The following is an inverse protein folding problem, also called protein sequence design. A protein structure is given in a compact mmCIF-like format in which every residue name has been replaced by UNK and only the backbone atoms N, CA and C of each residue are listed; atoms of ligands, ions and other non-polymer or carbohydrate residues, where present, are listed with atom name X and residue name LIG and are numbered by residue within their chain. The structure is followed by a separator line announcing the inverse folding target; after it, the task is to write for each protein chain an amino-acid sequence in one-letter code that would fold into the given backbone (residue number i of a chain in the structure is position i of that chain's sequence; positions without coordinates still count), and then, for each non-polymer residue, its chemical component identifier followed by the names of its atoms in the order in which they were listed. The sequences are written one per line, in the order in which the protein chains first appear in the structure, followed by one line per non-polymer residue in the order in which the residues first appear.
data_IF_714873001490
#
_entry.id   IF_714873001490
#
_cell.length_a   1.000
_cell.length_b   1.000
_cell.length_c   1.000
_cell.angle_alpha   90.00
_cell.angle_beta   90.00
_cell.angle_gamma   90.00
#
_symmetry.space_group_name_H-M   'P 1'
#
loop_
_entity.id
_entity.type
_entity.pdbx_description
1 polymer ?
#
# COMPACT_ATOMS: atom_id res chain seq x y z
N UNK A 1 6.12 17.41 6.09
CA UNK A 1 5.21 16.42 6.34
C UNK A 1 3.97 17.04 6.59
N UNK A 2 2.84 16.86 5.20
CA UNK A 2 1.76 17.91 5.03
C UNK A 2 0.62 16.70 5.77
N UNK A 3 0.61 15.31 6.12
CA UNK A 3 -0.88 15.11 7.02
C UNK A 3 -0.61 15.02 8.21
N UNK A 4 -1.60 16.10 8.75
CA UNK A 4 -1.77 15.96 9.88
C UNK A 4 -1.97 14.40 10.45
N UNK A 5 -3.01 13.84 9.83
CA UNK A 5 -3.46 12.37 10.76
C UNK A 5 -1.83 11.27 10.59
N UNK A 6 -1.04 11.52 10.18
CA UNK A 6 -0.23 10.62 10.58
C UNK A 6 1.04 11.57 11.58
N UNK A 7 0.84 10.79 12.85
CA UNK A 7 1.83 10.90 13.90
C UNK A 7 3.11 10.32 13.94
N UNK A 8 3.54 8.87 13.04
CA UNK A 8 4.85 8.42 13.10
C UNK A 8 4.69 8.07 11.69
N UNK A 9 6.19 7.49 11.20
CA UNK A 9 6.51 7.00 10.10
C UNK A 9 7.24 6.39 10.46
N UNK A 10 7.69 5.03 10.31
CA UNK A 10 8.90 3.95 10.30
C UNK A 10 9.20 3.34 9.21
N UNK A 11 10.36 4.10 8.97
CA UNK A 11 11.31 3.22 7.42
C UNK A 11 11.91 2.44 8.01
N UNK A 12 11.29 1.17 7.72
CA UNK A 12 11.66 -0.44 7.82
C UNK A 12 12.94 -1.18 6.69
N UNK A 13 14.06 -0.95 6.87
CA UNK A 13 14.45 -1.72 5.58
C UNK A 13 15.98 -2.22 5.97
N UNK A 14 16.67 -3.02 5.37
CA UNK A 14 17.72 -3.65 5.67
C UNK A 14 18.99 -2.87 5.29
N UNK A 15 18.94 -1.70 4.58
CA UNK A 15 19.94 -1.22 4.25
C UNK A 15 20.27 -0.03 4.83
N UNK A 16 21.35 0.10 5.46
CA UNK A 16 22.26 1.02 6.05
C UNK A 16 22.51 2.32 5.63
N UNK A 17 22.13 2.32 4.05
CA UNK A 17 22.41 3.82 3.65
C UNK A 17 21.78 4.15 3.50
N UNK A 18 20.59 3.91 3.26
CA UNK A 18 18.81 4.15 3.61
C UNK A 18 18.67 4.60 4.92
N UNK A 19 19.04 4.00 5.72
CA UNK A 19 18.89 4.44 7.27
C UNK A 19 19.73 5.35 7.53
N UNK A 20 21.12 5.73 7.05
CA UNK A 20 21.40 6.66 7.39
C UNK A 20 21.19 8.42 6.81
N UNK A 21 20.44 7.83 5.43
CA UNK A 21 20.00 8.75 4.80
C UNK A 21 18.54 9.28 5.68
N UNK A 22 17.93 8.42 5.98
CA UNK A 22 16.50 8.48 6.98
C UNK A 22 17.23 9.44 8.00
N UNK A 23 17.91 9.17 8.84
CA UNK A 23 18.60 9.61 10.18
C UNK A 23 19.12 11.05 10.23
N UNK A 24 20.08 11.36 8.70
CA UNK A 24 20.41 12.72 8.36
C UNK A 24 19.64 14.08 8.02
N UNK A 25 18.41 13.06 7.13
CA UNK A 25 17.62 14.53 6.18
C UNK A 25 16.23 14.26 7.73
N UNK A 26 15.83 13.30 8.61
CA UNK A 26 14.71 13.16 9.11
C UNK A 26 14.77 13.04 10.55
N UNK A 27 15.32 13.61 11.23
CA UNK A 27 16.15 13.49 12.53
C UNK A 27 14.98 14.32 13.26
N UNK A 28 13.85 13.68 13.59
CA UNK A 28 12.62 14.02 14.51
C UNK A 28 12.29 12.72 14.97
N UNK A 29 11.42 13.47 16.09
CA UNK A 29 10.25 12.41 16.60
C UNK A 29 9.45 11.52 15.91
N UNK A 30 8.91 12.35 14.42
CA UNK A 30 8.00 11.82 13.99
C UNK A 30 8.47 10.81 12.92
N UNK A 31 9.92 10.74 12.64
CA UNK A 31 10.08 10.07 11.04
C UNK A 31 11.46 8.55 12.18
N UNK A 32 11.06 7.51 12.23
CA UNK A 32 11.70 6.58 12.31
C UNK A 32 12.61 5.49 11.82
N UNK A 33 13.82 5.49 11.36
CA UNK A 33 14.69 4.98 10.61
C UNK A 33 14.96 3.34 11.24
N UNK A 34 14.19 2.07 11.08
CA UNK A 34 14.05 0.68 11.77
C UNK A 34 15.00 -0.36 10.84
N UNK A 35 16.40 -0.34 11.34
CA UNK A 35 16.23 -1.78 11.03
C UNK A 35 16.16 -2.88 10.98
N UNK A 36 15.66 -3.35 9.68
CA UNK A 36 15.13 -4.88 9.34
C UNK A 36 15.49 -5.58 9.17
N UNK A 37 15.74 -6.90 10.33
CA UNK A 37 16.94 -8.59 9.79
C UNK A 37 16.82 -8.57 8.14
N UNK A 38 17.22 -9.14 7.97
CA UNK A 38 17.88 -9.56 6.46
C UNK A 38 17.31 -10.73 6.39
N UNK A 39 16.27 -11.72 7.29
CA UNK A 39 15.30 -12.43 6.74
C UNK A 39 14.46 -12.38 6.58
N UNK A 40 13.49 -10.97 7.38
CA UNK A 40 12.59 -10.14 7.15
C UNK A 40 12.39 -9.54 5.58
N UNK A 41 13.38 -9.35 5.00
CA UNK A 41 13.53 -8.83 3.81
C UNK A 41 13.70 -9.42 2.45
N UNK A 42 13.72 -11.62 2.68
CA UNK A 42 13.71 -11.92 1.80
C UNK A 42 12.16 -11.96 0.89
N UNK A 43 12.08 -12.08 -0.47
CA UNK A 43 10.89 -11.99 -1.08
C UNK A 43 9.72 -13.26 -0.94
N UNK A 44 10.47 -14.46 -0.29
CA UNK A 44 9.50 -15.16 -0.22
C UNK A 44 8.56 -14.82 1.52
N UNK A 45 9.03 -13.65 2.12
CA UNK A 45 8.77 -13.81 3.78
C UNK A 45 7.59 -12.88 3.16
N UNK A 46 6.44 -13.45 4.17
CA UNK A 46 5.24 -12.37 4.52
C UNK A 46 5.47 -10.87 4.87
N UNK A 47 5.02 -9.69 4.11
CA UNK A 47 4.81 -8.78 4.69
C UNK A 47 4.04 -8.19 6.06
N UNK A 48 3.55 -9.70 6.29
CA UNK A 48 2.93 -9.33 7.73
C UNK A 48 3.94 -8.95 8.77
N UNK A 49 5.50 -10.29 8.82
CA UNK A 49 6.56 -10.25 9.93
C UNK A 49 6.75 -8.96 9.55
N UNK A 50 6.84 -8.28 8.64
CA UNK A 50 7.67 -6.80 9.14
C UNK A 50 7.15 -5.56 9.68
N UNK A 51 5.42 -5.78 9.07
CA UNK A 51 4.21 -5.03 10.33
C UNK A 51 4.49 -5.24 11.48
N UNK A 52 4.71 -6.31 12.12
CA UNK A 52 4.64 -6.92 13.19
C UNK A 52 6.02 -6.32 13.83
N UNK A 53 7.15 -6.54 13.06
CA UNK A 53 9.05 -5.98 13.67
C UNK A 53 8.48 -4.20 13.66
N UNK A 54 7.68 -3.73 12.55
CA UNK A 54 7.82 -2.16 12.66
C UNK A 54 6.84 -1.52 13.68
N UNK A 55 5.76 -2.31 14.30
CA UNK A 55 4.74 -1.60 15.31
C UNK A 55 5.64 -2.62 16.91
N UNK A 56 6.33 -3.27 16.76
CA UNK A 56 6.82 -3.88 17.83
C UNK A 56 8.40 -3.06 18.11
N UNK A 57 8.82 -2.85 17.01
CA UNK A 57 10.68 -2.30 17.48
C UNK A 57 10.73 -0.67 17.27
N UNK A 58 9.63 0.08 15.95
CA UNK A 58 9.59 1.34 15.50
C UNK A 58 8.67 2.08 16.49
N UNK A 59 7.47 1.59 16.77
CA UNK A 59 7.09 2.51 17.89
C UNK A 59 6.12 1.60 18.95
N UNK A 60 7.32 1.26 19.84
CA UNK A 60 7.42 0.42 21.21
C UNK A 60 5.96 0.94 22.41
N UNK A 61 4.63 0.76 22.98
CA UNK A 61 4.26 1.11 23.80
C UNK A 61 3.55 2.54 23.12
N UNK A 62 3.54 2.78 21.74
CA UNK A 62 2.80 3.60 21.27
C UNK A 62 0.80 3.15 20.97
N UNK A 63 0.07 4.14 21.21
CA UNK A 63 -1.35 3.30 20.94
C UNK A 63 -2.01 4.26 19.23
N UNK A 64 -2.48 3.42 18.23
CA UNK A 64 -2.49 4.08 16.99
C UNK A 64 -3.64 3.13 16.55
N UNK A 65 -4.88 4.29 15.91
CA UNK A 65 -5.64 3.33 15.63
C UNK A 65 -5.83 2.55 14.10
N UNK A 66 -4.88 3.10 13.43
CA UNK A 66 -4.17 2.10 12.30
C UNK A 66 -3.08 2.16 11.81
N UNK A 67 -2.80 1.59 10.92
CA UNK A 67 -1.24 1.83 10.19
C UNK A 67 -1.84 1.79 8.46
N UNK A 68 -0.50 2.86 8.21
CA UNK A 68 -0.97 3.09 6.52
C UNK A 68 0.45 2.26 6.30
N UNK A 69 0.15 0.94 5.35
CA UNK A 69 1.54 0.53 4.53
C UNK A 69 1.75 1.09 2.92
N UNK A 70 3.12 1.44 2.89
CA UNK A 70 3.24 2.25 1.90
C UNK A 70 4.75 1.89 1.43
N UNK A 71 4.66 1.41 0.11
CA UNK A 71 6.36 1.59 -0.46
C UNK A 71 6.87 2.41 -1.61
N UNK A 72 7.99 2.40 -1.07
CA UNK A 72 9.05 3.63 -1.86
C UNK A 72 8.71 3.40 -3.26
N UNK A 73 8.50 2.51 -4.02
CA UNK A 73 8.73 2.24 -5.45
C UNK A 73 7.57 2.20 -5.90
N UNK A 74 6.08 3.37 -4.75
CA UNK A 74 5.39 4.19 -5.32
C UNK A 74 5.17 5.58 -4.92
N UNK A 75 6.41 6.52 -5.10
CA UNK A 75 6.59 7.85 -4.62
C UNK A 75 4.99 8.38 -5.08
N UNK A 76 4.06 8.85 -5.46
CA UNK A 76 3.45 10.17 -6.22
C UNK A 76 2.15 9.49 -4.87
N UNK A 77 2.17 8.93 -3.76
CA UNK A 77 0.78 8.73 -3.18
C UNK A 77 1.22 10.52 -2.54
N UNK A 78 -0.31 10.87 -2.01
CA UNK A 78 -0.63 11.91 -1.82
C UNK A 78 -1.70 11.97 -0.10
N UNK A 79 -1.54 12.97 0.63
CA UNK A 79 -1.67 13.35 2.06
C UNK A 79 -3.58 12.95 1.64
N UNK A 80 -4.23 13.17 0.63
CA UNK A 80 -5.67 13.37 0.52
C UNK A 80 -6.43 12.08 -0.02
N UNK A 81 -5.04 10.94 -0.23
CA UNK A 81 -5.39 9.50 -0.52
C UNK A 81 -6.08 9.06 0.95
N UNK A 82 -4.49 9.45 2.09
CA UNK A 82 -4.46 8.85 3.15
C UNK A 82 -5.68 9.56 3.76
N UNK A 83 -6.42 10.01 3.46
CA UNK A 83 -7.51 11.41 4.59
C UNK A 83 -8.83 10.77 4.04
N UNK A 84 -8.62 10.37 2.47
CA UNK A 84 -9.98 9.87 2.02
C UNK A 84 -9.76 8.16 2.64
N UNK A 85 -8.62 7.47 2.86
CA UNK A 85 -8.78 5.84 3.56
C UNK A 85 -9.61 5.89 4.72
N UNK A 86 -9.24 6.77 5.65
CA UNK A 86 -9.47 7.05 7.11
C UNK A 86 -10.58 7.74 7.21
N UNK A 87 -11.37 8.60 6.16
CA UNK A 87 -12.34 8.63 6.19
C UNK A 87 -13.87 7.13 5.84
N UNK A 88 -13.06 6.58 4.91
CA UNK A 88 -13.48 5.33 4.52
C UNK A 88 -13.85 4.68 5.59
N UNK A 89 -12.83 4.47 6.49
CA UNK A 89 -12.79 3.35 7.53
C UNK A 89 -13.46 4.21 8.17
N UNK A 90 -14.02 4.92 8.60
CA UNK A 90 -14.46 5.48 9.72
C UNK A 90 -15.69 5.61 9.95
N UNK A 91 -16.43 6.26 8.40
CA UNK A 91 -17.85 6.31 7.81
C UNK A 91 -18.27 4.71 7.58
N UNK A 92 -17.94 3.92 7.00
CA UNK A 92 -18.33 2.71 6.42
C UNK A 92 -17.86 1.76 8.17
N UNK A 93 -17.35 1.56 8.72
CA UNK A 93 -16.77 1.13 10.03
C UNK A 93 -16.30 -0.16 9.21
N UNK A 94 -15.36 0.07 8.56
CA UNK A 94 -14.70 -0.77 7.76
C UNK A 94 -12.80 -0.89 8.56
N UNK A 95 -12.45 -2.29 8.51
CA UNK A 95 -11.36 -2.64 9.35
C UNK A 95 -10.25 -2.66 8.42
N UNK A 96 -10.31 -2.49 7.39
CA UNK A 96 -8.93 -2.33 6.07
C UNK A 96 -9.89 -1.64 4.88
N UNK A 97 -8.89 -0.61 4.44
CA UNK A 97 -8.94 -0.19 3.20
C UNK A 97 -8.31 -0.07 2.59
N UNK A 98 -7.94 -0.70 0.83
CA UNK A 98 -7.13 -0.88 -0.20
C UNK A 98 -7.22 0.09 -1.25
N UNK A 99 -6.02 0.58 -1.76
CA UNK A 99 -6.17 1.37 -2.83
C UNK A 99 -6.65 0.37 -4.57
N UNK A 100 -7.74 0.87 -5.18
CA UNK A 100 -7.60 0.29 -5.93
C UNK A 100 -7.70 0.75 -7.83
N UNK A 101 -7.69 0.45 -8.39
CA UNK A 101 -8.30 0.78 -9.54
C UNK A 101 -9.17 0.10 -10.30
N UNK A 102 -9.85 0.69 -11.12
CA UNK A 102 -11.31 0.16 -12.25
C UNK A 102 -10.57 -0.46 -13.34
N UNK A 103 -10.74 -1.58 -13.16
CA UNK A 103 -10.19 -2.48 -14.25
C UNK A 103 -11.44 -2.73 -15.42
N UNK A 104 -11.74 -2.42 -16.48
CA UNK A 104 -12.32 -2.76 -17.38
C UNK A 104 -11.85 -3.50 -18.87
N UNK A 105 -10.55 -3.96 -18.54
CA UNK A 105 -9.93 -5.10 -19.23
C UNK A 105 -11.03 -6.46 -19.48
N UNK A 106 -10.82 -7.39 -20.11
CA UNK A 106 -11.24 -8.43 -20.23
C UNK A 106 -9.88 -9.23 -19.74
N UNK A 107 -10.63 -10.44 -18.99
CA UNK A 107 -9.76 -11.11 -18.14
C UNK A 107 -9.83 -12.91 -18.70
N UNK A 108 -8.47 -13.31 -18.80
CA UNK A 108 -7.99 -14.71 -18.74
C UNK A 108 -7.52 -15.18 -17.85
N UNK A 109 -8.00 -16.68 -17.82
CA UNK A 109 -7.00 -17.29 -16.88
C UNK A 109 -7.04 -18.69 -17.58
N UNK A 110 -5.31 -19.42 -17.46
CA UNK A 110 -4.95 -20.51 -18.19
C UNK A 110 -5.93 -21.36 -17.44
N UNK A 111 -6.65 -22.60 -17.86
CA UNK A 111 -6.89 -24.08 -17.51
C UNK A 111 -6.56 -25.21 -17.91
N UNK A 112 -4.73 -25.02 -18.25
CA UNK A 112 -4.22 -26.34 -18.40
C UNK A 112 -4.23 -26.84 -20.25
N UNK A 113 -5.39 -26.24 -20.98
CA UNK A 113 -5.70 -26.38 -22.61
C UNK A 113 -5.53 -25.01 -23.22
N UNK A 114 -5.39 -23.75 -22.22
CA UNK A 114 -5.43 -22.47 -22.93
C UNK A 114 -6.25 -21.76 -22.25
N UNK A 115 -6.68 -20.27 -22.78
CA UNK A 115 -7.41 -19.56 -22.40
C UNK A 115 -8.58 -19.54 -22.23
N UNK A 116 -9.26 -19.31 -20.99
CA UNK A 116 -11.19 -18.90 -20.49
C UNK A 116 -10.93 -17.68 -20.06
N UNK A 117 -11.80 -16.83 -20.54
CA UNK A 117 -12.49 -15.88 -20.10
C UNK A 117 -12.90 -16.09 -18.09
N UNK A 118 -12.45 -14.92 -17.58
CA UNK A 118 -12.82 -15.02 -15.87
C UNK A 118 -13.91 -14.58 -15.91
N UNK A 119 -14.88 -13.71 -16.72
CA UNK A 119 -16.37 -13.23 -16.94
C UNK A 119 -17.09 -14.60 -17.27
N UNK A 120 -18.75 -15.24 -16.24
CA UNK A 120 -19.09 -15.32 -16.68
C UNK A 120 -19.87 -15.55 -18.07
N UNK A 121 -20.08 -14.22 -18.88
CA UNK A 121 -20.66 -13.48 -19.65
C UNK A 121 -19.46 -12.84 -20.76
N UNK A 122 -19.15 -13.36 -21.63
CA UNK A 122 -18.22 -12.89 -22.76
C UNK A 122 -18.45 -11.26 -23.37
N UNK A 123 -20.02 -11.50 -23.68
CA UNK A 123 -21.04 -10.75 -24.61
C UNK A 123 -21.35 -9.08 -23.81
N UNK A 124 -21.54 -9.13 -22.48
CA UNK A 124 -21.36 -8.17 -21.92
C UNK A 124 -20.52 -6.77 -22.43
N UNK A 125 -21.49 -5.80 -22.68
CA UNK A 125 -21.13 -4.55 -22.97
C UNK A 125 -20.23 -4.13 -21.98
N UNK A 126 -19.14 -2.92 -22.50
CA UNK A 126 -18.21 -2.64 -21.41
C UNK A 126 -18.94 -2.25 -20.30
N UNK A 127 -20.08 -1.38 -20.23
CA UNK A 127 -21.13 -0.75 -18.94
C UNK A 127 -21.41 -1.86 -18.37
N UNK A 128 -21.96 -2.73 -18.75
CA UNK A 128 -23.13 -4.03 -18.21
C UNK A 128 -22.05 -5.38 -17.39
N UNK A 129 -21.09 -5.35 -17.43
CA UNK A 129 -19.98 -6.24 -16.99
C UNK A 129 -20.31 -5.90 -15.07
N UNK A 130 -19.94 -7.12 -13.86
CA UNK A 130 -19.43 -6.64 -13.13
C UNK A 130 -18.04 -5.67 -13.03
N UNK A 131 -17.77 -4.78 -12.34
CA UNK A 131 -17.27 -3.73 -11.87
C UNK A 131 -15.93 -4.51 -11.29
N UNK A 132 -14.98 -4.49 -12.10
CA UNK A 132 -13.59 -5.70 -12.09
C UNK A 132 -12.40 -4.43 -10.86
N UNK A 133 -12.19 -4.53 -9.99
CA UNK A 133 -11.10 -3.88 -9.59
C UNK A 133 -9.87 -4.03 -9.17
N UNK A 134 -8.70 -3.89 -9.95
CA UNK A 134 -6.83 -4.38 -9.08
C UNK A 134 -6.79 -3.55 -7.62
N UNK A 135 -6.24 -4.21 -7.22
CA UNK A 135 -5.23 -3.67 -6.13
C UNK A 135 -4.33 -2.95 -6.83
N UNK A 136 -4.36 -1.82 -6.15
CA UNK A 136 -3.01 -1.27 -5.91
C UNK A 136 -1.92 -1.38 -5.36
N UNK A 137 -0.13 -1.25 -5.54
CA UNK A 137 0.41 -1.30 -4.66
C UNK A 137 0.77 -0.16 -3.35
N UNK A 138 1.38 -0.26 -2.93
CA UNK A 138 1.50 0.61 -1.43
C UNK A 138 0.20 1.06 -0.84
N UNK A 139 -0.55 0.80 -1.32
CA UNK A 139 -1.70 1.58 -0.67
C UNK A 139 -2.72 0.33 0.71
N UNK A 140 -2.30 0.31 1.70
CA UNK A 140 -3.17 -0.56 2.58
C UNK A 140 -3.34 0.30 3.95
N UNK A 141 -4.51 1.10 4.28
CA UNK A 141 -5.11 1.20 5.87
C UNK A 141 -5.37 0.00 6.03
N UNK A 142 -5.15 -0.08 7.85
CA UNK A 142 -5.68 -1.33 8.00
C UNK A 142 -5.56 -1.20 10.06
N UNK A 143 -6.82 -1.21 10.44
CA UNK A 143 -6.82 -0.74 11.72
C UNK A 143 -5.90 -2.08 12.69
N UNK A 144 -5.25 -1.13 13.89
CA UNK A 144 -4.40 -1.60 14.52
C UNK A 144 -4.90 -3.04 15.37
N UNK A 145 -5.94 -2.24 15.74
CA UNK A 145 -6.67 -3.70 16.67
C UNK A 145 -7.35 -4.77 16.10
N UNK A 146 -7.39 -4.87 14.96
CA UNK A 146 -8.63 -6.42 13.67
C UNK A 146 -7.00 -6.43 13.48
N UNK A 147 -6.30 -5.97 12.95
CA UNK A 147 -5.00 -6.38 12.62
C UNK A 147 -4.16 -7.72 13.89
N UNK A 148 -4.28 -7.21 14.70
CA UNK A 148 -3.16 -7.30 16.29
C UNK A 148 -4.46 -9.00 16.28
N UNK A 149 -5.54 -8.68 16.23
CA UNK A 149 -6.19 -10.07 16.50
C UNK A 149 -6.31 -11.58 15.69
N UNK A 150 -6.21 -10.54 14.27
CA UNK A 150 -6.85 -11.78 12.91
C UNK A 150 -5.28 -12.22 12.33
N UNK A 151 -4.01 -11.15 12.50
CA UNK A 151 -2.89 -11.19 12.32
C UNK A 151 -2.52 -11.36 10.48
N UNK A 152 -3.99 -11.11 9.68
CA UNK A 152 -3.85 -10.92 8.55
C UNK A 152 -3.71 -9.86 7.58
N UNK A 153 -3.33 -9.83 6.69
CA UNK A 153 -2.94 -8.52 5.80
C UNK A 153 -4.51 -7.75 5.52
N UNK A 154 -5.46 -8.98 5.12
CA UNK A 154 -6.46 -8.08 5.01
C UNK A 154 -7.42 -8.30 5.79
N UNK A 155 -8.12 -7.76 6.30
CA UNK A 155 -9.90 -7.67 6.69
C UNK A 155 -10.39 -8.39 7.01
N UNK A 156 -12.14 -8.56 7.79
CA UNK A 156 -13.40 -8.99 6.87
C UNK A 156 -14.22 -8.33 6.28
N UNK A 157 -13.97 -6.91 6.75
CA UNK A 157 -14.48 -5.20 6.18
C UNK A 157 -13.83 -4.89 5.30
N UNK A 158 -13.58 -5.00 3.98
CA UNK A 158 -12.49 -4.25 3.38
C UNK A 158 -13.33 -2.79 2.09
N UNK A 159 -13.19 -2.01 2.65
CA UNK A 159 -13.37 -0.68 1.88
C UNK A 159 -12.11 -0.34 0.86
N UNK A 160 -12.19 0.64 -0.13
CA UNK A 160 -11.56 1.12 -1.24
C UNK A 160 -11.42 2.66 -1.75
N UNK A 161 -10.38 2.80 -1.99
CA UNK A 161 -10.28 4.34 -2.36
C UNK A 161 -9.98 4.01 -3.66
N UNK A 162 -10.10 4.91 -4.84
CA UNK A 162 -9.98 4.71 -6.07
C UNK A 162 -8.23 5.17 -6.21
N UNK A 163 -7.78 5.24 -6.67
CA UNK A 163 -6.33 5.44 -6.92
C UNK A 163 -6.21 6.42 -8.59
N UNK A 164 -5.89 7.44 -8.46
CA UNK A 164 -5.51 7.63 -9.79
C UNK A 164 -4.47 7.61 -10.84
N UNK A 165 -4.25 7.18 -12.03
CA UNK A 165 -2.75 6.58 -12.77
C UNK A 165 -1.36 7.26 -12.01
N UNK A 166 -1.36 8.56 -11.77
CA UNK A 166 0.08 9.33 -11.00
C UNK A 166 0.14 8.60 -9.55
N UNK A 167 -0.71 8.60 -9.08
CA UNK A 167 -0.69 7.97 -7.67
C UNK A 167 -0.56 6.11 -7.41
N UNK A 168 -0.52 5.41 -8.35
CA UNK A 168 -0.47 3.89 -9.03
C UNK A 168 0.93 3.79 -9.33
N UNK A 169 1.63 4.96 -9.99
CA UNK A 169 3.03 5.18 -10.49
C UNK A 169 4.17 4.14 -9.66
N UNK A 170 4.50 2.86 -10.48
CA UNK A 170 4.79 1.97 -9.38
C UNK A 170 6.60 2.45 -10.17
N UNK A 171 7.69 2.43 -9.75
CA UNK A 171 8.85 1.77 -9.83
C UNK A 171 9.37 0.53 -10.29
N UNK A 172 9.47 -0.52 -11.26
CA UNK A 172 9.50 -2.08 -10.97
C UNK A 172 11.13 -2.12 -11.69
N UNK A 173 11.36 -1.32 -12.69
CA UNK A 173 12.47 -1.25 -12.76
C UNK A 173 13.41 0.04 -13.07
N UNK A 174 14.53 -0.10 -14.03
CA UNK A 174 15.34 1.15 -14.08
C UNK A 174 14.73 2.16 -15.04
N UNK A 175 14.12 1.54 -16.12
CA UNK A 175 13.40 2.44 -17.12
C UNK A 175 12.21 3.75 -16.36
N UNK A 176 11.41 3.15 -15.48
CA UNK A 176 10.52 3.99 -15.01
C UNK A 176 11.42 5.16 -14.04
N UNK A 177 12.47 4.96 -13.54
CA UNK A 177 13.24 5.72 -13.16
C UNK A 177 13.62 7.27 -14.01
N UNK A 178 13.65 7.33 -14.95
CA UNK A 178 13.25 9.01 -16.29
C UNK A 178 11.72 8.98 -15.86
N UNK A 179 11.15 8.37 -16.08
CA UNK A 179 9.35 8.52 -16.05
C UNK A 179 9.03 9.42 -14.82
N UNK A 180 9.80 8.44 -13.83
CA UNK A 180 8.88 9.38 -12.43
C UNK A 180 9.89 10.76 -12.28
N UNK A 181 10.90 11.01 -12.60
CA UNK A 181 11.68 12.21 -12.58
C UNK A 181 10.64 13.01 -14.15
N UNK A 182 10.63 13.16 -14.45
CA UNK A 182 9.91 13.28 -15.41
C UNK A 182 8.29 13.79 -15.13
N UNK A 183 7.51 12.96 -14.23
CA UNK A 183 6.40 12.88 -13.48
C UNK A 183 6.49 14.03 -12.38
N UNK A 184 7.75 14.27 -11.41
CA UNK A 184 8.23 14.89 -10.52
C UNK A 184 8.38 16.67 -11.17
N UNK A 185 9.09 17.03 -12.30
CA UNK A 185 9.08 18.30 -12.81
C UNK A 185 7.68 18.76 -13.65
N UNK A 186 6.43 18.06 -13.24
CA UNK A 186 5.35 18.04 -14.30
C UNK A 186 4.67 18.78 -13.01
N UNK A 187 5.01 20.11 -12.45
CA UNK A 187 4.12 20.71 -11.19
C UNK A 187 3.39 21.75 -12.12
#
# INVERSE_FOLDING_TARGET
MQCESIEKIVVTTPDKKILKHVNKFYDNDKVIGLERPHELARINKSGQKTIDHALEYGVPNEEFDYYFGSSIETPFKRKELIESGINIATIFDVDTVIGVRQNNKKHFRHNGQGLIPTDNNPEFLRLEGSQLYTKVSGYVLREIKSYRRSKKALGEKIGHVIIDRKAMFEIEDDIDIPIANFIIKQK
#
